data_IF_108582569475
#
_entry.id   IF_108582569475
#
_cell.length_a   1.000
_cell.length_b   1.000
_cell.length_c   1.000
_cell.angle_alpha   90.00
_cell.angle_beta   90.00
_cell.angle_gamma   90.00
#
_symmetry.space_group_name_H-M   'P 1'
#
loop_
_entity.id
_entity.type
_entity.pdbx_description
1 polymer ?
#
# COMPACT_ATOMS: atom_id res chain seq x y z
N UNK A 1 0.65 32.40 -3.46
CA UNK A 1 1.85 31.81 -3.82
C UNK A 1 1.91 31.36 -5.28
N UNK A 2 2.61 31.77 -6.47
CA UNK A 2 3.10 30.70 -7.40
C UNK A 2 3.73 30.07 -7.37
N UNK A 3 3.23 28.82 -6.99
CA UNK A 3 4.46 27.42 -6.87
C UNK A 3 4.65 27.74 -8.30
N UNK A 4 6.04 28.07 -8.46
CA UNK A 4 6.97 27.44 -9.51
C UNK A 4 8.18 26.18 -9.66
N UNK A 5 8.03 25.57 -8.68
CA UNK A 5 8.89 24.43 -8.09
C UNK A 5 8.04 23.35 -7.88
N UNK A 6 7.50 22.17 -8.69
CA UNK A 6 6.56 21.62 -8.47
C UNK A 6 7.15 20.11 -7.76
N UNK A 7 8.67 19.95 -7.49
CA UNK A 7 9.69 18.95 -7.09
C UNK A 7 9.60 19.66 -5.65
N UNK A 8 9.15 21.17 -5.28
CA UNK A 8 9.51 21.48 -3.50
C UNK A 8 7.37 21.28 -3.42
N UNK A 9 6.46 21.31 -4.09
CA UNK A 9 5.72 20.89 -3.23
C UNK A 9 5.37 19.33 -3.46
N UNK A 10 6.23 18.44 -4.03
CA UNK A 10 5.95 17.09 -3.37
C UNK A 10 6.77 16.72 -2.30
N UNK A 11 8.07 17.44 -2.13
CA UNK A 11 9.03 17.31 -0.62
C UNK A 11 7.81 17.58 0.32
N UNK A 12 6.87 19.20 0.09
CA UNK A 12 6.30 19.58 1.02
C UNK A 12 5.20 18.91 1.77
N UNK A 13 4.34 18.08 0.57
CA UNK A 13 3.17 17.10 0.81
C UNK A 13 3.37 16.11 1.78
N UNK A 14 5.44 15.37 1.07
CA UNK A 14 5.61 14.43 2.08
C UNK A 14 6.37 14.79 3.57
N UNK A 15 7.04 15.67 3.58
CA UNK A 15 7.15 16.61 4.92
C UNK A 15 5.93 16.58 6.02
N UNK A 16 4.70 17.34 5.11
CA UNK A 16 3.49 17.46 5.71
C UNK A 16 3.00 16.02 6.57
N UNK A 17 2.98 14.95 5.99
CA UNK A 17 2.77 14.00 6.27
C UNK A 17 3.23 13.29 7.42
N UNK A 18 5.11 12.99 7.30
CA UNK A 18 5.71 13.12 8.13
C UNK A 18 5.58 13.28 9.84
N UNK A 19 4.99 14.79 9.73
CA UNK A 19 4.95 15.74 10.63
C UNK A 19 3.90 15.91 10.97
N UNK A 20 2.65 14.78 10.86
CA UNK A 20 0.71 14.85 11.23
C UNK A 20 0.74 13.71 11.13
N UNK A 21 0.38 13.48 12.87
CA UNK A 21 -0.36 12.36 13.21
C UNK A 21 -1.48 11.32 12.42
N UNK A 22 -1.04 10.54 12.38
CA UNK A 22 -2.04 9.80 11.45
C UNK A 22 -1.49 8.06 11.37
N UNK A 23 -2.32 7.24 10.90
CA UNK A 23 -2.47 5.89 11.34
C UNK A 23 -1.06 5.46 10.14
N UNK A 24 -0.71 5.91 9.52
CA UNK A 24 0.46 5.69 8.67
C UNK A 24 2.37 6.41 9.10
N UNK A 25 2.13 7.93 9.42
CA UNK A 25 3.16 8.60 9.61
C UNK A 25 4.24 8.08 9.90
N UNK A 26 4.37 7.48 11.07
CA UNK A 26 6.05 7.02 11.27
C UNK A 26 5.78 5.75 10.21
N UNK A 27 5.93 5.35 9.51
CA UNK A 27 5.94 4.40 8.31
C UNK A 27 6.53 5.09 7.14
N UNK A 28 6.18 6.26 7.09
CA UNK A 28 6.32 7.39 5.72
C UNK A 28 7.24 7.03 5.32
N UNK A 29 9.13 7.01 5.89
CA UNK A 29 10.33 6.58 5.66
C UNK A 29 10.27 5.47 5.45
N UNK A 30 10.37 4.80 5.81
CA UNK A 30 10.08 3.56 5.59
C UNK A 30 10.02 2.94 4.22
N UNK A 31 8.83 3.61 3.64
CA UNK A 31 8.27 3.63 2.41
C UNK A 31 9.08 4.22 1.22
N UNK A 32 9.12 5.03 1.99
CA UNK A 32 10.37 5.95 0.55
C UNK A 32 11.29 5.45 0.71
N UNK A 33 11.93 4.43 1.71
CA UNK A 33 13.41 4.37 2.18
C UNK A 33 12.80 2.28 0.92
N UNK A 34 11.76 1.80 1.21
CA UNK A 34 11.82 0.62 0.08
C UNK A 34 11.85 0.91 -0.90
N UNK A 35 10.97 2.71 -1.41
CA UNK A 35 10.80 2.41 -2.81
C UNK A 35 12.42 3.38 -3.67
N UNK A 36 13.00 3.67 -2.80
CA UNK A 36 13.97 4.26 -3.50
C UNK A 36 15.21 3.10 -3.62
N UNK A 37 14.71 1.42 -3.38
CA UNK A 37 15.43 0.23 -3.86
C UNK A 37 14.47 0.19 -5.26
N UNK A 38 13.61 0.70 -5.59
CA UNK A 38 12.65 0.07 -6.51
C UNK A 38 12.74 1.19 -7.79
N UNK A 39 11.90 0.24 -8.89
CA UNK A 39 11.66 0.94 -10.16
C UNK A 39 10.63 1.02 -10.88
N UNK A 40 10.24 0.40 -10.12
CA UNK A 40 8.24 0.34 -10.67
C UNK A 40 7.69 0.09 -9.12
N UNK A 41 6.87 1.10 -8.72
CA UNK A 41 5.53 0.52 -7.19
C UNK A 41 4.42 0.41 -7.59
N UNK A 42 3.60 -0.63 -7.10
CA UNK A 42 2.18 -0.72 -7.30
C UNK A 42 1.44 -0.16 -5.88
N UNK A 43 1.28 0.24 -5.92
CA UNK A 43 -0.24 0.98 -4.42
C UNK A 43 -1.52 0.38 -4.27
N UNK A 44 -2.41 -0.38 -3.62
CA UNK A 44 -3.31 -0.95 -3.45
C UNK A 44 -3.90 -0.37 -2.44
N UNK A 45 -5.05 0.15 -2.39
CA UNK A 45 -5.71 1.28 -1.26
C UNK A 45 -4.91 2.81 -1.31
N UNK A 46 -5.12 3.46 -1.60
CA UNK A 46 -4.63 5.09 -1.81
C UNK A 46 -4.64 5.80 -1.05
N UNK A 47 -6.62 5.83 -1.02
CA UNK A 47 -7.43 7.00 -0.35
C UNK A 47 -7.13 8.05 -0.29
N UNK A 48 -6.84 9.02 1.27
CA UNK A 48 -5.99 10.31 0.97
C UNK A 48 -4.79 10.55 0.38
N UNK A 49 -4.06 9.34 0.20
CA UNK A 49 -2.37 9.34 -0.39
C UNK A 49 -1.36 9.49 0.65
N UNK A 50 -1.67 9.35 1.98
CA UNK A 50 -0.81 9.25 2.82
C UNK A 50 0.53 8.56 2.80
N UNK A 51 0.58 7.77 2.23
CA UNK A 51 1.54 6.25 1.21
C UNK A 51 1.86 7.06 0.19
N UNK A 52 1.22 7.25 -0.36
CA UNK A 52 1.38 7.42 -1.88
C UNK A 52 2.40 8.50 -2.03
N UNK A 53 2.48 9.78 -0.88
CA UNK A 53 3.20 11.00 -1.04
C UNK A 53 4.75 10.73 -1.10
N UNK A 54 5.10 9.06 -0.16
CA UNK A 54 6.40 8.47 -0.05
C UNK A 54 6.85 7.68 -1.52
N UNK A 55 6.17 7.32 -2.35
CA UNK A 55 5.95 6.93 -3.22
C UNK A 55 5.76 7.74 -4.03
N UNK A 56 5.18 8.72 -4.45
CA UNK A 56 5.40 10.02 -5.26
C UNK A 56 6.76 11.01 -5.05
N UNK A 57 7.56 10.77 -3.92
CA UNK A 57 8.63 11.61 -3.41
C UNK A 57 10.09 10.44 -4.18
N UNK A 58 10.01 9.13 -4.10
CA UNK A 58 10.80 8.15 -5.01
C UNK A 58 10.90 8.52 -6.26
N UNK A 59 11.91 7.48 -6.90
CA UNK A 59 11.96 7.89 -8.48
C UNK A 59 11.77 6.69 -8.60
N UNK A 60 10.75 6.70 -8.60
CA UNK A 60 9.54 5.24 -9.33
C UNK A 60 8.10 6.11 -10.35
N UNK A 61 8.29 4.61 -11.13
CA UNK A 61 6.67 4.61 -11.69
C UNK A 61 6.11 3.94 -10.87
N UNK A 62 5.05 5.18 -10.82
CA UNK A 62 3.75 4.80 -9.63
C UNK A 62 2.76 3.90 -10.47
N UNK A 63 2.24 3.55 -10.35
CA UNK A 63 0.88 3.13 -10.52
C UNK A 63 -0.38 1.97 -8.63
N UNK A 64 -1.09 3.40 -8.89
CA UNK A 64 -1.71 3.11 -7.71
C UNK A 64 -3.53 2.99 -8.10
N UNK A 65 -4.19 2.54 -7.06
CA UNK A 65 -5.22 1.67 -7.35
C UNK A 65 -6.17 2.04 -6.15
N UNK A 66 -7.50 2.60 -6.02
CA UNK A 66 -8.77 2.70 -5.39
C UNK A 66 -9.74 2.35 -5.59
N UNK A 67 -11.09 2.11 -4.84
CA UNK A 67 -12.17 1.73 -4.96
C UNK A 67 -13.12 2.91 -5.53
N UNK A 68 -12.53 4.40 -4.99
CA UNK A 68 -13.24 5.68 -4.75
C UNK A 68 -11.99 6.24 -5.80
N UNK A 69 -12.03 7.72 -6.29
CA UNK A 69 -11.06 8.62 -6.77
C UNK A 69 -10.94 9.71 -5.64
N UNK A 70 -10.37 10.56 -5.20
CA UNK A 70 -10.10 11.50 -4.33
C UNK A 70 -9.81 12.84 -5.14
N UNK A 71 -10.08 13.70 -5.27
CA UNK A 71 -9.86 15.11 -6.25
C UNK A 71 -8.49 15.56 -5.62
N UNK A 72 -8.10 15.69 -4.44
CA UNK A 72 -6.49 16.23 -3.92
C UNK A 72 -5.49 15.07 -4.53
N UNK A 73 -5.92 13.87 -4.07
CA UNK A 73 -4.84 12.84 -4.29
C UNK A 73 -4.80 12.95 -6.17
N UNK A 74 -5.59 12.91 -6.80
CA UNK A 74 -5.43 13.12 -8.46
C UNK A 74 -5.08 13.98 -8.82
N UNK A 75 -5.19 15.42 -8.22
CA UNK A 75 -4.41 16.91 -7.90
C UNK A 75 -2.93 16.73 -8.32
N UNK A 76 -2.61 15.93 -7.11
CA UNK A 76 -1.06 15.61 -7.12
C UNK A 76 -0.41 14.37 -7.68
N UNK A 77 -1.21 13.74 -8.48
CA UNK A 77 -0.35 12.79 -9.54
C UNK A 77 -1.00 13.58 -10.46
N UNK A 78 -1.66 14.56 -10.77
CA UNK A 78 -1.34 15.05 -12.34
C UNK A 78 -0.13 16.54 -11.75
N UNK A 79 -0.23 17.07 -10.64
CA UNK A 79 1.13 17.71 -10.56
C UNK A 79 2.65 16.95 -10.68
N UNK A 80 2.56 15.55 -10.29
CA UNK A 80 4.20 14.47 -10.65
C UNK A 80 4.16 14.23 -12.00
N UNK A 81 2.89 14.30 -12.53
CA UNK A 81 3.33 13.79 -14.42
C UNK A 81 3.47 15.43 -14.52
N UNK A 82 3.49 16.32 -14.28
CA UNK A 82 3.91 17.76 -15.02
C UNK A 82 5.64 18.02 -14.71
N UNK A 83 6.39 17.35 -13.38
CA UNK A 83 7.58 17.19 -13.08
C UNK A 83 8.67 16.11 -13.80
N UNK A 84 7.70 15.52 -14.93
CA UNK A 84 8.24 14.36 -15.43
C UNK A 84 7.96 12.49 -15.16
N UNK A 85 7.00 12.90 -14.07
CA UNK A 85 7.08 11.27 -13.56
C UNK A 85 6.33 10.67 -14.21
N UNK A 86 6.54 9.27 -14.10
CA UNK A 86 5.48 8.61 -14.94
C UNK A 86 4.55 7.90 -13.46
N UNK A 87 3.19 8.56 -13.37
CA UNK A 87 2.58 8.07 -12.74
C UNK A 87 1.22 8.24 -12.83
N UNK A 88 0.39 7.03 -12.54
CA UNK A 88 -0.91 7.04 -12.56
C UNK A 88 -1.76 6.43 -11.39
N UNK A 89 -3.55 7.34 -11.42
CA UNK A 89 -3.82 7.02 -10.25
C UNK A 89 -5.37 6.62 -11.05
N UNK A 90 -5.56 5.21 -10.30
CA UNK A 90 -6.66 4.75 -11.01
C UNK A 90 -8.07 4.15 -10.37
N UNK A 91 -8.88 4.50 -10.90
CA UNK A 91 -10.27 3.42 -10.26
C UNK A 91 -10.35 2.27 -10.58
N UNK A 92 -10.08 1.18 -9.24
CA UNK A 92 -10.29 0.12 -9.55
C UNK A 92 -10.64 -1.04 -8.36
N UNK A 93 -10.99 -2.13 -8.70
CA UNK A 93 -11.13 -3.01 -7.49
C UNK A 93 -9.45 -4.06 -7.73
N UNK A 94 -9.34 -4.20 -6.69
CA UNK A 94 -7.80 -4.64 -7.08
C UNK A 94 -7.91 -6.70 -7.13
N UNK A 95 -9.23 -7.05 -6.51
CA UNK A 95 -9.51 -8.43 -6.94
C UNK A 95 -10.44 -8.49 -8.61
N UNK A 96 -10.17 -7.54 -9.06
CA UNK A 96 -10.96 -7.76 -10.71
C UNK A 96 -9.81 -6.93 -11.67
N UNK A 97 -9.10 -6.46 -11.25
CA UNK A 97 -7.72 -5.77 -12.03
C UNK A 97 -6.56 -6.91 -12.34
N UNK A 98 -5.94 -6.82 -13.43
CA UNK A 98 -4.46 -7.01 -13.51
C UNK A 98 -2.94 -5.99 -13.55
N UNK A 99 -2.29 -6.31 -13.03
CA UNK A 99 -1.51 -5.31 -13.04
C UNK A 99 -0.15 -5.79 -13.55
N UNK A 100 0.72 -5.04 -13.98
CA UNK A 100 2.06 -5.58 -14.81
C UNK A 100 3.29 -5.69 -13.46
N UNK A 101 4.13 -6.51 -14.07
CA UNK A 101 5.15 -7.07 -13.07
C UNK A 101 5.91 -5.60 -12.50
N UNK A 102 6.13 -5.81 -11.41
CA UNK A 102 6.44 -4.84 -10.54
C UNK A 102 7.87 -4.92 -9.27
N UNK A 103 8.14 -3.99 -8.54
CA UNK A 103 9.36 -4.09 -8.17
C UNK A 103 9.16 -4.33 -6.29
N UNK A 104 7.94 -3.18 -5.82
CA UNK A 104 7.14 -3.59 -4.77
C UNK A 104 5.53 -3.06 -4.76
N UNK A 105 4.50 -4.13 -4.48
CA UNK A 105 3.29 -4.02 -4.05
C UNK A 105 3.20 -3.58 -2.29
N UNK A 106 2.64 -2.55 -2.52
CA UNK A 106 2.06 -1.84 -1.27
C UNK A 106 0.31 -2.12 -1.23
N UNK A 107 0.35 -2.97 0.20
CA UNK A 107 -1.47 -3.24 0.35
C UNK A 107 -1.84 -2.54 1.57
N UNK A 108 -2.60 -1.93 1.44
CA UNK A 108 -3.69 -1.19 2.15
C UNK A 108 -5.35 -0.75 2.48
N UNK A 109 -5.71 -2.15 2.06
CA UNK A 109 -6.92 -2.06 1.20
C UNK A 109 -7.58 -2.64 2.35
N UNK A 110 -9.22 -3.14 2.67
CA UNK A 110 -10.08 -3.81 3.74
C UNK A 110 -9.51 -5.08 4.21
N UNK A 111 -9.11 -5.26 5.54
CA UNK A 111 -8.42 -5.27 6.48
C UNK A 111 -8.84 -6.72 7.05
N UNK A 112 -9.43 -7.89 5.72
CA UNK A 112 -9.51 -9.22 6.01
C UNK A 112 -8.71 -10.21 5.33
N UNK A 113 -8.51 -11.34 6.15
CA UNK A 113 -7.72 -12.29 5.75
C UNK A 113 -8.25 -13.06 4.17
N UNK A 114 -9.44 -12.77 4.04
CA UNK A 114 -10.20 -13.07 2.78
C UNK A 114 -9.55 -12.58 1.73
N UNK A 115 -9.73 -11.28 1.77
CA UNK A 115 -9.20 -9.99 0.85
C UNK A 115 -8.13 -9.66 0.78
N UNK A 116 -7.15 -9.87 1.73
CA UNK A 116 -5.47 -10.06 1.51
C UNK A 116 -5.00 -10.96 1.05
N UNK A 117 -5.50 -12.65 1.13
CA UNK A 117 -5.33 -14.02 0.96
C UNK A 117 -5.76 -14.10 -0.96
N UNK A 118 -6.95 -12.81 -1.55
CA UNK A 118 -7.51 -13.47 -2.93
C UNK A 118 -6.19 -12.02 -3.62
N UNK A 119 -5.99 -10.67 -2.60
CA UNK A 119 -5.30 -10.02 -3.48
C UNK A 119 -3.23 -10.93 -3.65
N UNK A 120 -3.55 -11.61 -2.49
CA UNK A 120 -1.44 -12.22 -2.64
C UNK A 120 -1.89 -13.11 -3.84
N UNK A 121 -3.08 -14.46 -3.70
CA UNK A 121 -3.11 -15.26 -4.72
C UNK A 121 -3.19 -14.98 -6.18
N UNK A 122 -3.89 -13.35 -6.79
CA UNK A 122 -3.53 -12.91 -7.84
C UNK A 122 -2.35 -11.73 -8.22
N UNK A 123 -1.88 -11.31 -7.16
CA UNK A 123 -0.55 -10.63 -7.67
C UNK A 123 0.58 -10.51 -6.85
N UNK A 124 0.83 -11.61 -5.70
CA UNK A 124 1.74 -11.41 -5.00
C UNK A 124 2.87 -11.87 -5.62
N UNK A 125 2.98 -12.94 -6.59
CA UNK A 125 4.00 -12.94 -7.83
C UNK A 125 4.10 -12.45 -8.49
N UNK A 126 3.98 -10.92 -8.65
CA UNK A 126 3.58 -9.58 -9.73
C UNK A 126 4.89 -8.74 -9.45
N UNK A 127 4.76 -8.57 -7.86
CA UNK A 127 6.47 -8.64 -7.08
C UNK A 127 7.60 -9.36 -7.30
N UNK A 128 8.51 -8.00 -7.38
CA UNK A 128 10.27 -8.89 -7.85
C UNK A 128 10.92 -8.79 -6.58
N UNK A 129 10.55 -7.65 -5.65
CA UNK A 129 11.49 -7.04 -4.50
C UNK A 129 10.93 -7.22 -3.00
N UNK A 130 9.34 -6.75 -3.02
CA UNK A 130 8.73 -6.43 -1.63
C UNK A 130 7.63 -6.29 -2.34
N UNK A 131 6.83 -6.94 -1.08
CA UNK A 131 5.28 -6.85 -0.52
C UNK A 131 5.46 -6.33 0.76
N UNK A 132 4.31 -5.26 0.99
CA UNK A 132 4.28 -4.50 1.92
C UNK A 132 3.14 -3.97 2.41
N UNK A 133 2.63 -4.59 3.41
CA UNK A 133 1.77 -4.79 3.99
C UNK A 133 1.21 -3.62 5.51
N UNK A 134 0.43 -2.54 5.41
CA UNK A 134 0.07 -2.26 6.46
C UNK A 134 -1.14 -2.69 7.36
N UNK A 135 -1.60 -2.17 8.95
CA UNK A 135 -2.46 -2.15 9.44
C UNK A 135 -2.05 -3.79 10.29
N UNK A 136 -1.08 -4.21 9.95
CA UNK A 136 -0.97 -5.85 10.06
C UNK A 136 -0.35 -6.26 11.75
N UNK A 137 -0.34 -5.30 12.43
CA UNK A 137 -0.59 -5.20 14.27
C UNK A 137 -2.16 -5.11 14.47
N UNK A 138 -3.06 -4.27 14.04
CA UNK A 138 -3.56 -3.69 14.62
C UNK A 138 -5.30 -4.83 14.24
N UNK A 139 -4.80 -5.47 12.73
CA UNK A 139 -5.75 -6.70 12.26
C UNK A 139 -4.88 -7.62 11.79
N UNK A 140 -3.77 -7.92 12.81
CA UNK A 140 -3.33 -8.98 12.83
C UNK A 140 -3.81 -10.34 12.41
N UNK A 141 -4.34 -10.29 13.73
CA UNK A 141 -5.16 -12.15 14.22
C UNK A 141 -6.67 -11.70 13.90
N UNK A 142 -7.05 -10.62 13.36
CA UNK A 142 -8.47 -10.86 13.42
C UNK A 142 -9.29 -9.23 12.43
N UNK A 143 -10.46 -9.91 11.76
CA UNK A 143 -10.70 -9.16 10.66
C UNK A 143 -11.02 -7.72 10.81
N UNK A 144 -11.09 -6.91 10.11
CA UNK A 144 -12.12 -5.53 10.40
C UNK A 144 -13.23 -5.61 10.25
N UNK A 145 -14.28 -5.73 11.11
CA UNK A 145 -15.83 -5.46 11.24
C UNK A 145 -16.53 -4.50 10.35
N UNK A 146 -16.07 -3.60 9.78
CA UNK A 146 -16.80 -2.48 8.93
C UNK A 146 -18.54 -2.67 8.47
N UNK A 147 -18.68 -3.81 7.94
CA UNK A 147 -19.65 -4.44 7.53
C UNK A 147 -20.70 -5.04 8.08
N UNK A 148 -20.75 -5.10 9.62
CA UNK A 148 -21.68 -6.20 10.24
C UNK A 148 -23.05 -5.47 10.43
N UNK A 149 -22.94 -4.20 10.32
CA UNK A 149 -24.18 -3.27 10.20
C UNK A 149 -24.94 -3.66 8.72
N UNK A 150 -24.25 -3.93 7.46
CA UNK A 150 -24.69 -3.95 6.50
C UNK A 150 -25.19 -5.66 6.21
N UNK A 151 -24.48 -6.55 6.17
CA UNK A 151 -24.34 -7.92 6.01
C UNK A 151 -25.14 -9.01 7.61
N UNK A 152 -26.26 -9.05 7.85
CA UNK A 152 -26.49 -9.78 8.90
C UNK A 152 -26.45 -11.60 8.56
N UNK A 153 -25.92 -11.45 7.61
CA UNK A 153 -25.66 -13.17 7.26
C UNK A 153 -24.13 -13.29 7.37
N UNK A 154 -23.49 -12.48 7.28
CA UNK A 154 -21.67 -12.36 7.59
C UNK A 154 -21.25 -13.57 8.45
N UNK A 155 -21.33 -14.42 9.10
CA UNK A 155 -20.69 -15.14 10.48
C UNK A 155 -19.57 -14.57 10.18
N UNK A 156 -19.25 -14.11 11.61
CA UNK A 156 -17.69 -13.57 12.25
C UNK A 156 -16.99 -15.11 11.79
N UNK A 157 -16.38 -15.18 11.18
CA UNK A 157 -15.30 -16.36 10.76
C UNK A 157 -14.51 -15.86 12.25
N UNK A 158 -14.14 -16.71 13.42
CA UNK A 158 -13.16 -16.31 14.27
C UNK A 158 -11.68 -15.99 13.91
N UNK A 159 -11.14 -14.90 14.35
CA UNK A 159 -9.70 -14.36 14.24
C UNK A 159 -9.14 -14.93 13.37
N UNK A 160 -9.43 -14.37 12.03
CA UNK A 160 -8.26 -14.44 11.03
C UNK A 160 -7.06 -13.51 10.59
N UNK A 161 -7.57 -12.62 10.27
CA UNK A 161 -6.73 -11.59 10.10
C UNK A 161 -5.75 -11.49 9.28
N UNK A 162 -4.94 -10.80 8.56
CA UNK A 162 -3.72 -10.66 8.10
C UNK A 162 -2.80 -11.27 7.96
N UNK A 163 -2.42 -11.74 9.14
CA UNK A 163 -1.16 -12.63 9.52
C UNK A 163 -0.89 -13.97 9.25
N UNK A 164 -2.22 -14.82 9.04
CA UNK A 164 -2.17 -15.28 8.57
C UNK A 164 -2.44 -15.72 6.98
N UNK A 165 -2.99 -14.98 6.27
CA UNK A 165 -2.65 -15.01 5.00
C UNK A 165 -1.34 -14.50 4.38
N UNK A 166 -0.21 -13.72 5.64
CA UNK A 166 0.80 -13.88 4.90
C UNK A 166 1.61 -14.81 5.50
N UNK A 167 1.39 -15.16 6.21
CA UNK A 167 2.19 -16.39 6.61
C UNK A 167 1.87 -17.86 5.47
N UNK A 168 0.63 -17.79 4.68
CA UNK A 168 -0.01 -18.85 4.58
C UNK A 168 0.37 -18.55 2.82
N UNK A 169 0.62 -17.55 2.62
CA UNK A 169 1.36 -16.68 1.20
C UNK A 169 3.28 -17.21 1.17
N UNK A 170 3.64 -17.29 2.15
CA UNK A 170 5.32 -17.36 2.80
C UNK A 170 5.43 -19.24 2.25
N UNK A 171 4.60 -19.53 3.40
CA UNK A 171 4.42 -21.30 3.02
C UNK A 171 4.23 -21.66 1.74
N UNK A 172 3.50 -21.26 0.44
CA UNK A 172 3.65 -21.91 -0.44
C UNK A 172 4.63 -21.27 -1.51
N UNK A 173 5.15 -19.88 -1.14
CA UNK A 173 6.09 -19.43 -1.75
C UNK A 173 7.37 -19.10 -1.29
N UNK A 174 8.17 -20.14 -1.26
CA UNK A 174 9.02 -20.28 -0.25
C UNK A 174 10.70 -19.05 -0.89
N UNK A 175 10.47 -18.69 -2.05
CA UNK A 175 11.65 -17.42 -2.13
C UNK A 175 10.83 -15.89 -2.12
N UNK A 176 9.87 -15.90 -1.16
CA UNK A 176 9.69 -15.11 0.02
C UNK A 176 10.11 -15.11 1.28
N UNK A 177 10.40 -14.10 2.37
CA UNK A 177 10.70 -13.96 3.35
C UNK A 177 10.76 -12.82 4.40
N UNK A 178 10.10 -13.00 5.62
CA UNK A 178 9.78 -11.74 6.33
C UNK A 178 11.42 -10.65 6.76
N UNK A 179 11.50 -9.48 6.40
CA UNK A 179 12.37 -8.56 6.24
C UNK A 179 11.84 -7.74 7.61
N UNK A 180 10.95 -7.43 7.82
CA UNK A 180 10.23 -6.78 8.69
C UNK A 180 9.14 -6.27 9.49
N UNK A 181 8.86 -6.34 10.68
CA UNK A 181 7.38 -6.07 11.41
C UNK A 181 8.17 -4.89 12.34
N UNK A 182 7.07 -4.27 11.90
CA UNK A 182 7.10 -3.34 13.31
C UNK A 182 5.30 -3.16 13.32
N UNK A 183 4.80 -2.77 14.99
CA UNK A 183 3.50 -2.75 15.60
C UNK A 183 3.54 -1.12 16.07
N UNK A 184 4.19 -0.02 15.75
CA UNK A 184 3.54 1.06 15.82
C UNK A 184 2.59 1.44 14.38
N UNK A 185 1.88 2.69 14.75
CA UNK A 185 0.58 2.80 13.59
C UNK A 185 -0.16 1.89 12.81
N UNK A 186 -0.50 1.19 13.84
CA UNK A 186 -1.91 -0.35 13.26
C UNK A 186 -0.53 -1.29 12.98
N UNK A 187 0.87 -1.35 12.58
CA UNK A 187 1.28 -2.09 12.60
C UNK A 187 2.29 -2.08 11.10
N UNK A 188 3.55 -2.30 10.09
CA UNK A 188 3.97 -2.99 9.11
C UNK A 188 4.97 -4.11 9.04
N UNK A 189 4.71 -4.90 8.42
CA UNK A 189 5.27 -5.81 7.85
C UNK A 189 5.46 -5.55 6.44
N UNK A 190 6.73 -6.06 6.31
CA UNK A 190 7.51 -6.26 4.92
C UNK A 190 8.35 -7.79 4.60
N UNK A 191 7.76 -8.59 3.38
CA UNK A 191 8.18 -9.70 2.83
C UNK A 191 9.00 -8.93 1.99
N UNK A 192 10.65 -10.03 1.84
CA UNK A 192 11.75 -9.65 0.58
C UNK A 192 11.37 -11.03 -0.17
N UNK A 193 11.90 -10.69 -1.20
CA UNK A 193 12.04 -11.73 -2.32
C UNK A 193 13.24 -12.31 -2.11
N UNK A 194 13.77 -13.45 -1.92
CA UNK A 194 15.33 -14.12 -2.28
C UNK A 194 15.77 -14.28 -3.84
N UNK A 195 16.55 -13.72 -4.29
CA UNK A 195 16.84 -13.79 -5.38
C UNK A 195 17.60 -15.34 -5.84
#
# INVERSE_FOLDING_TARGET
MKITDWNQLIETEYQSELNTKSDINEHVHDLLTLANNCTHVTEFGSRFGSSTKAFLKAPVTLRAYDLEIHEPLMNLFKIARKVGKDVEYSKGNTLSILIEPTDMIFIDTWHSQKQLRDELQLHGNAARKYLVFHDTHTYGVRDEQKDWAQNPNRKALPHQGLLPAIIDFVIKNPHWTFKMHKSVNNGLTVLERRG
#
